data_IF_758220529861
#
_entry.id   IF_758220529861
#
_cell.length_a   1.000
_cell.length_b   1.000
_cell.length_c   1.000
_cell.angle_alpha   90.00
_cell.angle_beta   90.00
_cell.angle_gamma   90.00
#
_symmetry.space_group_name_H-M   'P 1'
#
loop_
_entity.id
_entity.type
_entity.pdbx_description
1 polymer ?
#
# COMPACT_ATOMS: atom_id res chain seq x y z
N UNK A 1 2.75 22.64 -3.80
CA UNK A 1 2.65 22.02 -2.43
C UNK A 1 1.53 21.59 -1.53
N UNK A 2 0.25 22.57 -2.24
CA UNK A 2 -0.90 22.38 -1.21
C UNK A 2 -1.73 21.43 -1.78
N UNK A 3 -1.43 21.06 -2.48
CA UNK A 3 -2.21 19.99 -3.20
C UNK A 3 -2.13 18.54 -2.28
N UNK A 4 -0.74 17.90 -2.22
CA UNK A 4 -0.22 17.14 -1.53
C UNK A 4 -0.83 17.33 -0.22
N UNK A 5 -0.62 18.54 0.39
CA UNK A 5 -1.36 18.10 1.80
C UNK A 5 -2.91 18.20 1.99
N UNK A 6 -3.55 18.64 0.97
CA UNK A 6 -5.01 18.31 1.15
C UNK A 6 -4.94 16.77 0.68
N UNK A 7 -4.21 16.07 -0.23
CA UNK A 7 -4.76 14.45 -0.42
C UNK A 7 -4.53 13.66 0.95
N UNK A 8 -3.34 14.01 1.73
CA UNK A 8 -3.11 13.69 2.86
C UNK A 8 -4.18 14.09 4.28
N UNK A 9 -4.62 15.03 4.17
CA UNK A 9 -5.57 15.72 5.19
C UNK A 9 -7.22 15.22 4.96
N UNK A 10 -7.32 14.92 3.37
CA UNK A 10 -8.47 13.44 3.15
C UNK A 10 -8.21 12.28 3.61
N UNK A 11 -7.10 11.77 3.29
CA UNK A 11 -6.70 10.32 3.61
C UNK A 11 -6.45 9.94 4.85
N UNK A 12 -6.07 11.27 6.21
CA UNK A 12 -6.17 11.14 7.68
C UNK A 12 -7.13 10.73 8.26
N UNK A 13 -8.09 10.15 7.37
CA UNK A 13 -9.76 10.26 8.38
C UNK A 13 -9.30 8.99 9.42
N UNK A 14 -9.30 8.81 10.77
CA UNK A 14 -9.77 7.50 11.41
C UNK A 14 -9.94 6.59 10.14
N UNK A 15 -11.16 6.73 9.68
CA UNK A 15 -12.16 5.07 9.05
C UNK A 15 -10.95 4.84 7.69
N UNK A 16 -10.48 5.66 6.93
CA UNK A 16 -9.91 5.64 5.83
C UNK A 16 -7.78 4.76 6.52
N UNK A 17 -7.73 5.20 7.20
CA UNK A 17 -6.67 4.59 7.77
C UNK A 17 -6.65 3.30 8.98
N UNK A 18 -7.68 2.88 9.77
CA UNK A 18 -8.06 1.51 9.69
C UNK A 18 -8.24 0.64 8.64
N UNK A 19 -8.98 1.12 7.44
CA UNK A 19 -9.01 0.43 5.86
C UNK A 19 -7.89 0.00 5.79
N UNK A 20 -6.44 1.36 5.60
CA UNK A 20 -5.65 0.76 4.77
C UNK A 20 -4.79 0.42 5.80
N UNK A 21 -4.19 0.06 7.25
CA UNK A 21 -3.74 -1.15 7.91
C UNK A 21 -4.57 -2.18 7.94
N UNK A 22 -5.77 -2.48 7.50
CA UNK A 22 -6.75 -4.12 7.60
C UNK A 22 -6.40 -4.16 6.12
N UNK A 23 -6.13 -3.78 5.01
CA UNK A 23 -5.95 -3.53 3.76
C UNK A 23 -4.51 -4.44 3.85
N UNK A 24 -3.66 -3.60 4.16
CA UNK A 24 -1.98 -3.84 4.43
C UNK A 24 -1.44 -5.20 4.95
N UNK A 25 -2.50 -5.25 6.30
CA UNK A 25 -1.98 -6.61 7.20
C UNK A 25 -2.69 -7.76 6.37
N UNK A 26 -3.94 -7.48 6.01
CA UNK A 26 -5.00 -8.76 5.16
C UNK A 26 -3.69 -9.22 3.84
N UNK A 27 -3.08 -8.28 2.80
CA UNK A 27 -2.20 -8.51 1.89
C UNK A 27 -0.98 -8.78 2.38
N UNK A 28 -0.51 -8.17 3.11
CA UNK A 28 0.83 -9.29 3.74
C UNK A 28 0.77 -10.67 3.90
N UNK A 29 -0.47 -10.86 5.12
CA UNK A 29 -1.13 -12.51 5.52
C UNK A 29 -1.04 -13.14 3.55
N UNK A 30 -1.97 -12.58 2.61
CA UNK A 30 -2.10 -13.46 1.36
C UNK A 30 -0.90 -13.79 1.10
N UNK A 31 0.49 -12.48 0.69
CA UNK A 31 1.56 -12.86 0.38
C UNK A 31 2.22 -14.12 0.82
N UNK A 32 2.14 -14.08 2.18
CA UNK A 32 2.90 -14.95 3.31
C UNK A 32 1.84 -16.33 3.02
N UNK A 33 1.00 -16.31 2.93
CA UNK A 33 0.00 -17.43 2.37
C UNK A 33 0.30 -18.36 1.40
N UNK A 34 0.19 -17.79 0.22
CA UNK A 34 0.58 -18.54 -1.42
C UNK A 34 1.24 -17.21 -2.16
N UNK A 35 2.45 -16.95 -1.69
CA UNK A 35 2.89 -16.47 -2.59
C UNK A 35 3.13 -16.71 -4.67
N UNK A 36 2.82 -18.05 -4.58
CA UNK A 36 2.75 -18.16 -5.51
C UNK A 36 2.06 -17.84 -6.71
N UNK A 37 0.57 -17.13 -6.02
CA UNK A 37 -0.59 -16.54 -7.13
C UNK A 37 0.18 -14.59 -7.12
N UNK A 38 0.90 -14.29 -6.12
CA UNK A 38 1.71 -13.03 -6.85
C UNK A 38 3.32 -13.78 -7.30
N UNK A 39 3.37 -15.01 -7.93
CA UNK A 39 4.92 -15.12 -8.72
C UNK A 39 4.53 -15.68 -10.00
N UNK A 40 3.98 -15.13 -10.91
CA UNK A 40 3.75 -15.33 -12.45
C UNK A 40 5.36 -15.80 -12.61
N UNK A 41 5.48 -17.20 -12.51
CA UNK A 41 6.40 -17.94 -13.30
C UNK A 41 7.76 -16.95 -13.95
N UNK A 42 8.94 -16.47 -13.14
CA UNK A 42 10.07 -16.91 -13.29
C UNK A 42 10.13 -15.63 -14.55
N UNK A 43 9.85 -14.50 -14.75
CA UNK A 43 9.79 -13.08 -15.45
C UNK A 43 10.40 -11.80 -15.08
N UNK A 44 11.44 -11.22 -15.42
CA UNK A 44 11.88 -10.36 -14.86
C UNK A 44 11.14 -9.38 -13.83
N UNK A 45 9.96 -9.14 -14.57
CA UNK A 45 8.69 -8.48 -14.48
C UNK A 45 8.00 -8.83 -12.96
N UNK A 46 8.20 -9.95 -12.95
CA UNK A 46 8.09 -10.16 -11.23
C UNK A 46 8.52 -9.85 -10.00
N UNK A 47 9.72 -9.21 -9.96
CA UNK A 47 10.54 -9.02 -9.13
C UNK A 47 9.88 -7.43 -8.61
N UNK A 48 9.35 -6.72 -10.02
CA UNK A 48 8.76 -5.23 -9.58
C UNK A 48 8.07 -5.37 -8.94
N UNK A 49 6.83 -6.21 -9.31
CA UNK A 49 5.62 -6.39 -8.77
C UNK A 49 5.81 -6.73 -7.24
N UNK A 50 6.76 -7.75 -6.41
CA UNK A 50 6.98 -7.83 -5.71
C UNK A 50 7.29 -6.55 -4.85
N UNK A 51 8.51 -5.82 -5.67
CA UNK A 51 8.97 -4.56 -4.85
C UNK A 51 7.92 -3.55 -4.72
N UNK A 52 6.48 -3.73 -5.30
CA UNK A 52 5.46 -2.74 -6.19
C UNK A 52 4.54 -3.12 -4.47
N UNK A 53 4.40 -4.66 -4.22
CA UNK A 53 4.02 -5.09 -3.33
C UNK A 53 4.20 -4.57 -1.76
N UNK A 54 5.41 -4.99 -1.67
CA UNK A 54 6.25 -4.41 -0.53
C UNK A 54 6.12 -3.29 0.04
N UNK A 55 6.27 -2.09 -1.12
CA UNK A 55 6.19 -0.71 -1.17
C UNK A 55 4.53 -0.66 -0.27
N UNK A 56 3.57 -0.98 -1.25
CA UNK A 56 2.27 -0.71 -0.75
C UNK A 56 2.19 -1.39 0.28
N UNK A 57 2.48 -2.37 1.18
CA UNK A 57 2.01 -2.75 2.54
C UNK A 57 2.48 -1.93 3.13
N UNK A 58 4.17 -1.40 2.98
CA UNK A 58 4.78 -0.48 4.15
C UNK A 58 4.08 0.54 4.01
N UNK A 59 3.71 1.47 3.27
CA UNK A 59 3.03 2.61 3.04
C UNK A 59 1.34 2.64 3.36
N UNK A 60 1.01 1.58 3.52
CA UNK A 60 -0.43 1.22 4.13
C UNK A 60 -0.12 1.25 5.58
N UNK A 61 0.80 0.19 5.70
CA UNK A 61 0.55 0.44 7.37
C UNK A 61 1.39 1.80 7.86
N UNK A 62 2.44 2.33 7.23
CA UNK A 62 2.47 4.05 7.95
C UNK A 62 1.58 5.02 7.66
N UNK A 63 0.87 4.85 6.96
CA UNK A 63 -0.78 4.82 6.50
C UNK A 63 -2.16 4.92 8.09
N UNK A 64 -2.26 3.13 7.91
CA UNK A 64 -2.73 2.94 9.25
C UNK A 64 -2.06 3.47 10.61
N UNK A 65 -0.84 3.62 10.99
CA UNK A 65 -0.98 3.94 12.41
C UNK A 65 -0.61 5.38 12.56
N UNK A 66 -1.16 5.88 11.35
CA UNK A 66 -0.59 7.26 11.28
C UNK A 66 0.29 8.38 11.50
N UNK A 67 1.45 7.63 11.30
CA UNK A 67 2.50 8.55 10.98
C UNK A 67 2.61 9.03 10.14
N UNK A 68 2.85 10.52 10.16
CA UNK A 68 2.86 11.72 8.86
C UNK A 68 4.80 11.91 8.62
N UNK A 69 4.79 11.47 7.87
CA UNK A 69 6.42 12.03 7.52
C UNK A 69 6.69 13.83 7.26
N UNK A 70 7.51 14.28 8.03
CA UNK A 70 7.56 15.52 7.68
C UNK A 70 8.34 16.21 6.47
N UNK A 71 8.81 15.43 5.95
CA UNK A 71 9.12 16.08 4.67
C UNK A 71 8.61 15.73 3.89
N UNK A 72 8.44 16.66 2.50
CA UNK A 72 7.69 16.46 1.20
C UNK A 72 7.82 15.15 0.17
N UNK A 73 9.82 14.81 0.16
CA UNK A 73 9.91 13.93 -0.68
C UNK A 73 9.31 13.02 0.03
N UNK A 74 9.76 12.59 1.39
CA UNK A 74 8.72 11.41 1.73
C UNK A 74 7.27 10.85 2.03
N UNK A 75 6.30 12.51 1.77
CA UNK A 75 4.64 11.85 1.91
C UNK A 75 4.42 11.74 0.12
N UNK A 76 5.58 12.08 -0.68
CA UNK A 76 5.33 11.42 -2.20
C UNK A 76 5.90 10.22 -2.33
N UNK A 77 6.87 9.37 -1.43
CA UNK A 77 7.60 8.62 -2.28
C UNK A 77 6.13 7.42 -1.13
N UNK A 78 5.73 7.97 0.53
CA UNK A 78 4.60 7.06 1.20
C UNK A 78 3.12 7.91 0.67
N UNK A 79 2.86 8.35 -0.41
CA UNK A 79 1.51 8.62 -0.93
C UNK A 79 0.81 7.65 -0.21
N UNK A 80 -0.42 8.10 0.50
CA UNK A 80 -1.35 6.80 0.88
C UNK A 80 -2.69 6.49 0.10
N UNK A 81 -2.74 7.47 -0.53
CA UNK A 81 -3.91 7.07 -2.17
C UNK A 81 -3.22 5.81 -3.01
N UNK A 82 -2.06 5.92 -3.73
CA UNK A 82 -1.57 5.41 -4.38
C UNK A 82 -1.34 3.90 -3.42
N UNK A 83 -0.76 3.94 -2.05
CA UNK A 83 -0.62 2.61 -2.03
C UNK A 83 -1.69 1.89 -1.36
N UNK A 84 -3.32 2.47 -1.00
CA UNK A 84 -4.51 2.51 -0.77
C UNK A 84 -5.03 1.21 -2.25
N UNK A 85 -4.53 2.10 -3.35
CA UNK A 85 -5.04 1.53 -4.92
C UNK A 85 -4.80 -0.04 -5.07
N UNK A 86 -3.10 0.33 -5.01
CA UNK A 86 -2.02 -0.86 -4.75
C UNK A 86 -2.86 -2.32 -4.04
N UNK A 87 -2.68 -1.69 -2.72
CA UNK A 87 -3.15 -2.89 -1.83
C UNK A 87 -4.61 -3.57 -1.96
N UNK A 88 -5.75 -2.64 -2.68
CA UNK A 88 -6.64 -2.68 -3.04
C UNK A 88 -7.05 -4.05 -4.24
N UNK A 89 -6.06 -3.47 -5.42
CA UNK A 89 -5.73 -4.33 -6.61
C UNK A 89 -5.00 -5.70 -6.37
N UNK A 90 -4.34 -5.53 -5.31
CA UNK A 90 -3.41 -6.66 -4.60
C UNK A 90 -4.39 -7.61 -4.34
N UNK A 91 -5.21 -7.12 -3.37
CA UNK A 91 -6.47 -7.95 -2.56
C UNK A 91 -6.93 -8.86 -3.39
N UNK A 92 -7.98 -7.75 -5.08
CA UNK A 92 -8.91 -8.18 -5.99
C UNK A 92 -8.12 -9.31 -6.55
N UNK A 93 -6.98 -9.05 -7.29
CA UNK A 93 -6.10 -10.21 -8.05
C UNK A 93 -6.09 -11.48 -7.38
N UNK A 94 -5.87 -11.66 -5.86
CA UNK A 94 -5.97 -12.79 -4.93
C UNK A 94 -7.38 -13.12 -5.03
N UNK A 95 -8.56 -12.43 -4.59
CA UNK A 95 -9.57 -13.55 -4.30
C UNK A 95 -10.38 -13.45 -5.83
N UNK A 96 -10.25 -12.72 -6.71
CA UNK A 96 -10.79 -13.22 -7.89
C UNK A 96 -9.85 -13.09 -8.97
#
# INVERSE_FOLDING_TARGET
MKFIATLYAIMDKRPLRALSLLMALLLAGCIFWDPSRFAAKTSELEIWHGFLLMWAVCSGVIHGVGFRPRAVHWQGIFCPLIADIVLALGLFFFFF
#
